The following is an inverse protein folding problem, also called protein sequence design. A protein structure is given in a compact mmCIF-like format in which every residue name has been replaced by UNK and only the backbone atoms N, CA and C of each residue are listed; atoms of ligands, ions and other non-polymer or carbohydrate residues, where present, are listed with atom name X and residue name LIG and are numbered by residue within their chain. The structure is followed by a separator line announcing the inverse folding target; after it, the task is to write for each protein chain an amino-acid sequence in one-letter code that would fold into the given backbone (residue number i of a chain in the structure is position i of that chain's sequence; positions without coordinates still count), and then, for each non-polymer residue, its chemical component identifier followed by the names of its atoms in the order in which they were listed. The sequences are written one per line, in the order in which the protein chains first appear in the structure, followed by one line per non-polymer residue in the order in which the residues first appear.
data_IF_873796742530
#
_entry.id   IF_873796742530
#
_cell.length_a   1.000
_cell.length_b   1.000
_cell.length_c   1.000
_cell.angle_alpha   90.00
_cell.angle_beta   90.00
_cell.angle_gamma   90.00
#
_symmetry.space_group_name_H-M   'P 1'
#
loop_
_entity.id
_entity.type
_entity.pdbx_description
1 polymer ?
#
# COMPACT_ATOMS: atom_id res chain seq x y z
N UNK A 1 3.48 -18.81 19.52
CA UNK A 1 3.51 -17.93 18.89
C UNK A 1 2.33 -17.32 18.62
N UNK A 2 1.30 -17.27 19.05
CA UNK A 2 -0.21 -16.83 19.07
C UNK A 2 0.44 -15.29 20.23
N UNK A 3 0.89 -15.84 21.59
CA UNK A 3 1.02 -14.82 23.12
C UNK A 3 1.78 -13.70 21.73
N UNK A 4 2.95 -13.86 20.88
CA UNK A 4 3.69 -12.98 20.46
C UNK A 4 3.32 -11.74 19.29
N UNK A 5 2.02 -12.49 19.08
CA UNK A 5 1.86 -11.52 17.92
C UNK A 5 0.27 -10.66 18.83
N UNK A 6 -0.09 -10.69 19.90
CA UNK A 6 -1.20 -10.01 20.58
C UNK A 6 -0.44 -8.92 20.85
N UNK A 7 0.70 -8.26 21.01
CA UNK A 7 0.85 -6.52 21.12
C UNK A 7 0.90 -5.99 20.06
N UNK A 8 0.82 -6.44 18.79
CA UNK A 8 0.53 -6.60 16.99
C UNK A 8 -0.87 -6.47 16.78
N UNK A 9 -1.65 -7.21 17.21
CA UNK A 9 -2.91 -7.53 16.74
C UNK A 9 -3.95 -6.40 17.49
N UNK A 10 -3.47 -6.41 18.76
CA UNK A 10 -4.34 -5.30 19.73
C UNK A 10 -4.50 -4.28 18.82
N UNK A 11 -3.80 -3.09 18.48
CA UNK A 11 -3.41 -2.08 18.12
C UNK A 11 -3.93 -2.09 16.98
N UNK A 12 -3.93 -2.62 16.29
CA UNK A 12 -4.26 -2.73 14.73
C UNK A 12 -6.12 -2.89 14.85
N UNK A 13 -6.45 -4.03 15.75
CA UNK A 13 -8.04 -4.16 15.75
C UNK A 13 -8.50 -3.16 16.72
N UNK A 14 -7.89 -2.52 17.65
CA UNK A 14 -8.62 -1.08 18.24
C UNK A 14 -8.33 -0.20 17.04
N UNK A 15 -7.39 0.45 16.34
CA UNK A 15 -7.59 0.76 15.36
C UNK A 15 -8.80 0.89 14.38
N UNK A 16 -9.04 -0.05 14.01
CA UNK A 16 -10.00 -0.58 13.11
C UNK A 16 -11.12 -0.38 13.52
N UNK A 17 -11.22 -0.39 14.93
CA UNK A 17 -12.24 -0.38 15.62
C UNK A 17 -12.96 1.24 15.42
N UNK A 18 -11.90 1.83 15.79
CA UNK A 18 -12.43 3.21 16.37
C UNK A 18 -12.47 4.22 14.74
N UNK A 19 -11.62 3.44 14.02
CA UNK A 19 -12.36 3.76 12.41
C UNK A 19 -13.86 3.66 11.99
N UNK A 20 -13.65 2.16 12.26
CA UNK A 20 -15.40 1.80 11.60
C UNK A 20 -16.62 1.95 12.52
N UNK A 21 -16.16 2.80 13.44
CA UNK A 21 -17.15 3.36 14.23
C UNK A 21 -17.86 4.27 14.17
N UNK A 22 -17.06 5.50 13.57
CA UNK A 22 -18.20 6.54 12.43
C UNK A 22 -18.79 5.78 11.24
N UNK A 23 -18.49 5.10 10.62
CA UNK A 23 -18.67 4.65 9.72
C UNK A 23 -20.48 3.96 10.40
N UNK A 24 -20.20 2.67 10.66
CA UNK A 24 -21.19 2.29 11.64
C UNK A 24 -21.97 3.10 11.44
N UNK A 25 -21.76 4.47 12.46
CA UNK A 25 -23.01 5.37 12.93
C UNK A 25 -23.26 6.20 12.17
N UNK A 26 -22.65 6.32 11.02
CA UNK A 26 -23.24 7.25 9.83
C UNK A 26 -22.24 8.89 10.20
N UNK A 27 -21.96 8.77 11.01
CA UNK A 27 -21.36 10.23 11.35
C UNK A 27 -20.19 10.24 10.48
N UNK A 28 -19.50 9.52 9.99
CA UNK A 28 -18.29 9.61 9.36
C UNK A 28 -18.29 11.17 7.84
N UNK A 29 -19.51 11.27 7.13
CA UNK A 29 -19.69 12.76 6.38
C UNK A 29 -19.15 13.71 6.79
N UNK A 30 -19.63 13.83 7.71
CA UNK A 30 -19.50 15.22 8.76
C UNK A 30 -17.92 15.56 9.39
N UNK A 31 -17.28 14.16 9.44
CA UNK A 31 -16.11 14.29 10.59
C UNK A 31 -15.17 14.59 9.23
N UNK A 32 -14.53 15.33 9.36
CA UNK A 32 -13.02 15.44 8.44
C UNK A 32 -11.56 14.55 9.10
N UNK A 33 -12.03 14.28 10.58
CA UNK A 33 -11.16 13.38 10.76
C UNK A 33 -11.10 12.08 10.67
N UNK A 34 -12.03 11.34 9.61
CA UNK A 34 -12.45 10.31 9.83
C UNK A 34 -11.60 9.74 7.97
N UNK A 35 -11.66 10.99 7.21
CA UNK A 35 -11.06 11.19 5.76
C UNK A 35 -9.83 11.21 6.19
N UNK A 36 -9.31 11.78 7.26
CA UNK A 36 -7.64 12.01 7.54
C UNK A 36 -7.52 10.23 7.94
N UNK A 37 -7.95 9.51 8.61
CA UNK A 37 -7.84 8.28 8.96
C UNK A 37 -7.59 7.05 7.94
N UNK A 38 -8.71 7.66 6.96
CA UNK A 38 -8.51 6.80 6.01
C UNK A 38 -7.66 6.94 4.83
N UNK A 39 -7.40 7.63 4.68
CA UNK A 39 -6.16 8.06 3.81
C UNK A 39 -4.73 7.54 4.68
N UNK A 40 -4.66 7.62 6.20
CA UNK A 40 -3.45 6.90 6.45
C UNK A 40 -3.64 5.31 6.31
N UNK A 41 -4.74 4.84 6.73
CA UNK A 41 -5.43 3.60 6.51
C UNK A 41 -4.63 3.05 4.49
N UNK A 42 -4.92 3.57 3.94
CA UNK A 42 -4.51 3.77 2.41
C UNK A 42 -3.23 3.73 2.30
N UNK A 43 -2.08 4.51 2.43
CA UNK A 43 -0.90 4.59 2.65
C UNK A 43 -0.48 3.49 3.30
N UNK A 44 -1.08 2.79 4.01
CA UNK A 44 -0.51 1.67 5.55
C UNK A 44 -0.55 0.63 4.11
N UNK A 45 -1.71 0.58 3.92
CA UNK A 45 -1.80 -0.52 2.55
C UNK A 45 -1.00 -0.27 1.11
N UNK A 46 -0.34 0.88 0.83
CA UNK A 46 0.22 1.21 -0.16
C UNK A 46 2.05 0.83 0.02
N UNK A 47 2.03 0.95 1.44
CA UNK A 47 3.16 0.53 2.41
C UNK A 47 3.55 -0.96 1.95
N UNK A 48 2.50 -1.56 2.51
CA UNK A 48 2.37 -2.92 2.71
C UNK A 48 2.51 -3.78 0.93
N UNK A 49 1.83 -3.53 0.32
CA UNK A 49 1.91 -4.19 -1.17
C UNK A 49 3.22 -3.65 -1.73
N UNK A 50 3.69 -2.49 -1.61
CA UNK A 50 5.49 -1.83 -1.65
C UNK A 50 6.38 -2.74 -1.30
N UNK A 51 6.47 -3.14 0.42
CA UNK A 51 6.93 -4.55 0.58
C UNK A 51 6.69 -5.87 0.26
N UNK A 52 5.91 -6.30 -0.52
CA UNK A 52 5.15 -7.65 -0.84
C UNK A 52 5.81 -7.29 -2.49
N UNK A 53 5.83 -6.18 -3.02
CA UNK A 53 6.85 -5.89 -3.97
C UNK A 53 8.13 -5.89 -4.04
N UNK A 54 8.63 -5.38 -3.08
CA UNK A 54 10.22 -5.26 -2.87
C UNK A 54 10.68 -6.49 -2.38
N UNK A 55 10.20 -7.68 -2.28
CA UNK A 55 10.00 -8.61 -1.17
C UNK A 55 9.94 -10.19 -2.23
N UNK A 56 9.66 -9.99 -3.42
CA UNK A 56 8.77 -10.71 -4.55
C UNK A 56 9.85 -12.08 -5.20
N UNK A 57 11.25 -11.49 -4.84
CA UNK A 57 12.51 -12.37 -4.93
C UNK A 57 13.60 -11.72 -3.55
N UNK A 58 12.89 -11.89 -2.39
CA UNK A 58 13.42 -12.24 -1.15
C UNK A 58 14.30 -13.18 -1.10
N UNK A 59 15.18 -13.74 -2.34
CA UNK A 59 15.95 -15.07 -1.87
C UNK A 59 17.50 -13.65 -1.87
N UNK A 60 18.66 -13.89 -1.47
CA UNK A 60 20.45 -13.74 -2.02
C UNK A 60 20.18 -14.01 -2.87
N UNK A 61 19.53 -14.50 -3.50
CA UNK A 61 20.51 -15.10 -4.79
C UNK A 61 18.75 -14.63 -5.57
N UNK A 62 19.06 -14.34 -6.62
CA UNK A 62 17.83 -14.48 -7.66
C UNK A 62 17.67 -15.15 -8.24
N UNK A 63 18.63 -16.10 -8.94
CA UNK A 63 18.36 -17.23 -9.31
C UNK A 63 17.50 -18.29 -8.71
N UNK A 64 17.83 -18.52 -7.51
CA UNK A 64 17.04 -19.49 -6.63
C UNK A 64 15.31 -19.31 -6.50
N UNK A 65 15.33 -17.76 -6.29
CA UNK A 65 13.53 -16.78 -6.35
C UNK A 65 13.15 -17.71 -7.44
N UNK A 66 13.35 -17.46 -8.93
CA UNK A 66 12.70 -17.85 -10.23
C UNK A 66 13.40 -19.50 -10.64
N UNK A 67 14.20 -20.37 -10.03
CA UNK A 67 14.26 -21.64 -9.46
C UNK A 67 13.03 -22.48 -8.78
N UNK A 68 12.30 -21.04 -7.90
CA UNK A 68 11.52 -21.95 -6.78
C UNK A 68 10.28 -21.34 -7.60
N UNK A 69 9.74 -20.47 -8.17
CA UNK A 69 8.78 -20.25 -9.66
C UNK A 69 8.78 -21.20 -10.42
N UNK A 70 9.64 -22.22 -10.28
CA UNK A 70 9.69 -23.22 -11.59
C UNK A 70 9.68 -22.23 -13.04
N UNK A 71 10.62 -21.20 -12.90
CA UNK A 71 10.75 -20.37 -13.95
C UNK A 71 12.43 -20.77 -14.33
N UNK A 72 12.91 -20.29 -16.16
CA UNK A 72 14.45 -20.35 -15.50
C UNK A 72 15.03 -18.80 -15.54
N UNK A 73 15.97 -18.84 -15.47
CA UNK A 73 16.76 -17.39 -14.74
C UNK A 73 17.87 -17.41 -16.17
N UNK A 74 17.28 -15.96 -16.75
CA UNK A 74 18.19 -15.72 -17.70
C UNK A 74 18.90 -14.15 -16.90
N UNK A 75 20.06 -14.78 -17.55
CA UNK A 75 21.47 -13.92 -17.16
C UNK A 75 21.67 -13.27 -17.68
N UNK A 76 21.89 -13.53 -18.86
CA UNK A 76 21.71 -12.50 -20.20
C UNK A 76 20.33 -11.02 -20.13
N UNK A 77 19.75 -11.66 -19.81
CA UNK A 77 18.49 -10.28 -20.18
C UNK A 77 18.53 -9.57 -18.90
N UNK A 78 18.79 -10.16 -17.30
CA UNK A 78 18.87 -9.53 -16.46
C UNK A 78 20.19 -8.13 -16.65
N UNK A 79 21.28 -8.73 -17.16
CA UNK A 79 22.64 -7.59 -17.10
C UNK A 79 22.09 -6.88 -18.30
N UNK A 80 21.39 -7.22 -19.44
CA UNK A 80 21.07 -6.34 -20.52
C UNK A 80 20.20 -5.04 -19.93
N UNK A 81 19.39 -5.40 -19.13
CA UNK A 81 18.27 -5.14 -18.42
C UNK A 81 18.36 -4.70 -16.86
N UNK A 82 19.59 -4.09 -16.49
CA UNK A 82 20.11 -3.96 -15.18
C UNK A 82 19.12 -2.29 -14.69
N UNK A 83 18.63 -1.21 -15.22
CA UNK A 83 17.98 -0.54 -15.50
C UNK A 83 16.39 -0.54 -14.91
N UNK A 84 15.97 -1.58 -15.47
CA UNK A 84 14.81 -2.07 -14.85
C UNK A 84 14.56 -2.61 -13.91
N UNK A 85 15.84 -3.15 -12.75
CA UNK A 85 15.64 -3.74 -11.76
C UNK A 85 16.25 -2.26 -10.66
N UNK A 86 16.56 -0.93 -10.89
CA UNK A 86 16.85 0.02 -10.30
C UNK A 86 15.88 0.77 -10.00
N UNK A 87 14.62 0.87 -10.91
CA UNK A 87 13.66 1.37 -11.00
C UNK A 87 12.52 1.52 -9.42
N UNK A 88 12.69 2.53 -8.86
CA UNK A 88 11.57 2.56 -7.66
C UNK A 88 10.00 2.14 -7.92
N UNK A 89 9.86 2.94 -9.23
CA UNK A 89 8.38 2.01 -10.01
C UNK A 89 8.45 2.25 -11.81
N UNK A 90 7.74 0.93 -12.19
CA UNK A 90 7.05 -0.08 -11.51
C UNK A 90 7.93 -1.21 -11.06
N UNK A 91 7.22 -1.35 -10.13
CA UNK A 91 8.58 -2.70 -9.64
C UNK A 91 8.09 -3.96 -10.48
N UNK A 92 9.40 -4.63 -10.65
CA UNK A 92 9.74 -5.44 -11.36
C UNK A 92 10.79 -6.52 -10.62
N UNK A 93 10.73 -7.85 -11.42
CA UNK A 93 12.11 -8.44 -10.61
C UNK A 93 11.55 -9.76 -11.42
N UNK A 94 12.32 -9.28 -12.81
CA UNK A 94 12.25 -10.80 -14.13
C UNK A 94 13.14 -11.40 -13.52
N UNK A 95 12.34 -12.43 -14.19
CA UNK A 95 13.09 -13.94 -14.51
C UNK A 95 13.55 -14.31 -15.66
N UNK A 96 12.66 -14.25 -16.72
CA UNK A 96 12.87 -13.67 -18.21
C UNK A 96 12.01 -12.90 -19.19
N UNK A 97 12.20 -12.12 -20.04
CA UNK A 97 11.36 -11.50 -20.47
C UNK A 97 9.31 -11.52 -20.23
N UNK A 98 9.23 -12.84 -20.31
CA UNK A 98 7.79 -12.84 -19.63
C UNK A 98 7.46 -13.31 -18.39
N UNK A 99 8.33 -13.22 -17.49
CA UNK A 99 7.70 -13.84 -16.17
C UNK A 99 8.36 -12.96 -15.49
N UNK A 100 7.64 -12.23 -14.35
CA UNK A 100 7.73 -11.21 -12.91
C UNK A 100 7.62 -11.97 -11.98
N UNK A 101 8.68 -12.11 -11.04
CA UNK A 101 8.07 -12.43 -9.86
C UNK A 101 7.37 -11.63 -8.95
N UNK A 102 7.09 -10.19 -9.41
CA UNK A 102 5.91 -9.49 -8.47
C UNK A 102 4.54 -9.83 -9.15
N UNK A 103 4.06 -9.83 -8.33
CA UNK A 103 2.55 -10.33 -8.47
C UNK A 103 1.86 -8.82 -9.39
N UNK A 104 0.96 -9.46 -10.62
CA UNK A 104 0.16 -8.37 -11.11
C UNK A 104 -0.82 -7.19 -10.87
N UNK A 105 -0.50 -7.47 -9.03
CA UNK A 105 -1.90 -6.73 -8.38
C UNK A 105 -1.31 -5.47 -7.78
N UNK A 106 0.48 -5.84 -7.66
CA UNK A 106 1.12 -4.85 -6.98
C UNK A 106 1.20 -3.57 -7.20
N UNK A 107 1.99 -3.59 -8.68
CA UNK A 107 2.02 -2.15 -9.58
C UNK A 107 0.07 -1.52 -9.31
N UNK A 108 -0.77 -2.02 -9.77
CA UNK A 108 -1.95 -1.21 -9.83
C UNK A 108 -2.39 -0.57 -8.47
N UNK A 109 -2.00 -1.40 -7.22
CA UNK A 109 -2.31 -1.12 -5.91
C UNK A 109 -1.31 0.02 -5.38
N UNK A 110 -0.07 0.12 -6.02
CA UNK A 110 0.58 0.99 -5.60
C UNK A 110 0.11 2.30 -6.26
N UNK A 111 -0.72 2.29 -7.39
CA UNK A 111 -1.04 3.63 -7.98
C UNK A 111 -2.67 3.85 -7.39
N UNK A 112 -3.36 2.54 -6.61
CA UNK A 112 -4.71 3.18 -6.43
C UNK A 112 -4.83 3.71 -5.07
N UNK A 113 -4.10 2.88 -4.21
CA UNK A 113 -4.37 3.39 -2.95
C UNK A 113 -3.69 4.95 -2.56
N UNK A 114 -2.46 5.53 -2.68
CA UNK A 114 -2.21 6.70 -2.80
C UNK A 114 -3.09 7.70 -3.30
N UNK A 115 -3.84 6.98 -4.67
CA UNK A 115 -4.64 8.16 -5.28
C UNK A 115 -5.78 7.94 -4.38
N UNK A 116 -6.15 7.04 -3.74
CA UNK A 116 -7.78 7.59 -3.19
C UNK A 116 -6.82 7.71 -1.54
N UNK A 117 -6.10 7.89 -1.08
CA UNK A 117 -5.38 8.83 0.11
C UNK A 117 -5.81 10.47 -0.33
N UNK A 118 -5.19 10.63 -1.54
CA UNK A 118 -5.35 12.18 -2.29
C UNK A 118 -6.56 12.73 -1.87
N UNK A 119 -7.53 11.69 -2.42
CA UNK A 119 -8.83 11.72 -2.69
C UNK A 119 -9.26 12.04 -1.26
N UNK A 120 -9.49 11.16 -0.34
CA UNK A 120 -9.68 11.40 0.79
C UNK A 120 -9.35 12.20 1.75
N UNK A 121 -7.99 12.85 1.84
CA UNK A 121 -7.41 13.80 2.29
C UNK A 121 -8.18 15.51 1.93
N UNK A 122 -8.38 15.07 0.49
CA UNK A 122 -8.42 16.36 0.16
C UNK A 122 -9.74 16.62 0.38
N UNK A 123 -10.64 15.70 0.55
CA UNK A 123 -12.51 15.65 0.95
C UNK A 123 -12.33 16.22 2.46
N UNK A 124 -11.68 15.88 3.07
CA UNK A 124 -11.49 15.83 4.61
C UNK A 124 -10.98 17.48 5.14
N UNK A 125 -10.10 17.73 3.83
CA UNK A 125 -9.19 19.35 3.77
C UNK A 125 -10.52 20.01 3.82
N UNK A 126 -11.28 19.97 2.50
CA UNK A 126 -12.30 20.69 2.32
C UNK A 126 -13.67 20.99 3.36
N UNK A 127 -14.11 20.06 3.99
CA UNK A 127 -15.15 20.00 4.61
C UNK A 127 -14.16 20.46 5.89
N UNK A 128 -13.20 20.32 6.45
CA UNK A 128 -12.55 21.35 7.47
C UNK A 128 -12.62 22.85 7.42
N UNK A 129 -12.32 23.07 6.25
CA UNK A 129 -12.31 24.62 5.60
C UNK A 129 -13.58 25.07 5.40
N UNK A 130 -14.47 24.91 4.90
CA UNK A 130 -15.99 25.03 4.76
C UNK A 130 -16.55 25.00 6.49
N UNK A 131 -16.43 24.11 7.34
CA UNK A 131 -16.33 24.16 8.54
C UNK A 131 -16.59 25.53 9.42
N UNK A 132 -14.94 25.68 9.07
CA UNK A 132 -14.26 26.94 9.88
C UNK A 132 -14.76 28.07 9.23
N UNK A 133 -14.86 28.55 7.94
CA UNK A 133 -15.87 29.61 7.56
C UNK A 133 -16.99 29.70 8.09
N UNK A 134 -17.99 28.57 8.00
CA UNK A 134 -19.13 28.65 8.83
C UNK A 134 -19.25 29.51 10.21
N UNK A 135 -18.09 29.01 11.01
CA UNK A 135 -18.07 29.44 12.39
C UNK A 135 -17.29 30.87 12.62
N UNK A 136 -16.93 31.38 11.23
CA UNK A 136 -16.25 32.77 11.42
C UNK A 136 -17.50 33.82 11.44
N UNK A 137 -18.57 33.51 10.54
CA UNK A 137 -19.42 34.06 10.08
C UNK A 137 -20.78 34.25 11.01
N UNK A 138 -20.58 33.29 12.23
CA UNK A 138 -21.78 33.70 13.11
C UNK A 138 -21.54 34.32 14.72
#
# INVERSE_FOLDING_TARGET
MTLLLLPLLLPVLTGLWFWSRPLLRGTWRRDPAWYAWTGALLLLGAGAAYLVGSLAGASLDPEEACHRAGQPYDREYRRANFDEYTRWFPLHDRCHADYDLVPAWVNPTLVALPAGALVSVGYGVGLGVVRRGASRCR
#
